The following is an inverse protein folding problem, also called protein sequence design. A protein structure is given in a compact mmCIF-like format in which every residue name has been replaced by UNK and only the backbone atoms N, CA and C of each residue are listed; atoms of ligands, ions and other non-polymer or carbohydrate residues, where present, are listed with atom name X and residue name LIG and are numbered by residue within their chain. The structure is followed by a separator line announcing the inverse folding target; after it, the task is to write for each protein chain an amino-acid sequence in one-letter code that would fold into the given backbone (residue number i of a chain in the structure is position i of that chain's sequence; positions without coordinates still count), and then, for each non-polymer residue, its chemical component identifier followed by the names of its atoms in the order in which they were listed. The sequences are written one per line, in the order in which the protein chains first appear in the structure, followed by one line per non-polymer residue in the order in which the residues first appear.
data_IF_044250058045
#
_entry.id   IF_044250058045
#
_cell.length_a   1.000
_cell.length_b   1.000
_cell.length_c   1.000
_cell.angle_alpha   90.00
_cell.angle_beta   90.00
_cell.angle_gamma   90.00
#
_symmetry.space_group_name_H-M   'P 1'
#
loop_
_entity.id
_entity.type
_entity.pdbx_description
1 polymer ?
#
# COMPACT_ATOMS: atom_id res chain seq x y z
N UNK A 1 16.84 4.78 -12.37
CA UNK A 1 14.70 5.02 -11.87
C UNK A 1 14.40 3.45 -12.19
N UNK A 2 14.45 2.21 -11.41
CA UNK A 2 13.48 1.07 -11.17
C UNK A 2 12.47 1.35 -11.71
N UNK A 3 11.87 0.96 -12.68
CA UNK A 3 10.32 0.57 -13.11
C UNK A 3 10.14 -0.66 -12.75
N UNK A 4 8.60 -0.81 -12.27
CA UNK A 4 8.05 -1.63 -11.97
C UNK A 4 7.96 -3.15 -12.30
N UNK A 5 8.92 -3.51 -13.27
CA UNK A 5 8.66 -4.03 -14.07
C UNK A 5 8.38 -5.76 -13.67
N UNK A 6 9.11 -6.69 -12.34
CA UNK A 6 8.97 -7.54 -12.13
C UNK A 6 7.76 -8.17 -10.94
N UNK A 7 6.84 -7.03 -10.62
CA UNK A 7 5.79 -7.09 -9.25
C UNK A 7 4.42 -8.18 -10.10
N UNK A 8 4.19 -7.94 -11.42
CA UNK A 8 3.16 -8.54 -11.89
C UNK A 8 3.24 -9.24 -13.02
N UNK A 9 3.00 -10.82 -12.61
CA UNK A 9 2.98 -11.50 -13.63
C UNK A 9 2.79 -11.57 -14.90
N UNK A 10 1.95 -10.34 -15.74
CA UNK A 10 1.93 -10.02 -16.94
C UNK A 10 1.12 -8.67 -17.09
N UNK A 11 2.53 -7.94 -16.85
CA UNK A 11 2.21 -6.68 -17.36
C UNK A 11 1.79 -5.84 -18.97
N UNK A 12 0.81 -5.31 -18.21
CA UNK A 12 0.44 -4.59 -19.15
C UNK A 12 1.25 -4.25 -21.15
N UNK A 13 2.32 -3.78 -20.51
CA UNK A 13 3.30 -3.35 -21.71
C UNK A 13 4.34 -2.99 -20.37
N UNK A 14 6.06 -2.78 -20.84
CA UNK A 14 6.73 -2.07 -20.36
C UNK A 14 6.86 -1.00 -20.40
N UNK A 15 6.22 0.16 -21.25
CA UNK A 15 5.90 1.15 -21.39
C UNK A 15 4.69 1.75 -19.78
N UNK A 16 3.90 1.14 -19.88
CA UNK A 16 3.32 1.20 -18.76
C UNK A 16 3.34 0.86 -17.64
N UNK A 17 4.63 0.91 -17.15
CA UNK A 17 5.26 0.84 -15.75
C UNK A 17 5.55 1.71 -15.25
N UNK A 18 5.04 2.61 -14.14
CA UNK A 18 5.53 3.30 -13.20
C UNK A 18 6.68 3.28 -12.06
N UNK A 19 7.21 4.05 -11.78
CA UNK A 19 8.01 3.81 -10.39
C UNK A 19 7.38 3.56 -9.35
N UNK A 20 7.89 2.62 -8.15
CA UNK A 20 7.13 2.13 -7.22
C UNK A 20 6.45 3.32 -5.87
N UNK A 21 7.28 4.40 -6.06
CA UNK A 21 7.03 5.67 -5.26
C UNK A 21 5.39 6.31 -5.69
N UNK A 22 5.66 6.34 -7.00
CA UNK A 22 4.66 6.72 -7.89
C UNK A 22 3.15 5.94 -7.47
N UNK A 23 3.29 4.58 -8.03
CA UNK A 23 2.17 3.58 -7.89
C UNK A 23 1.68 3.86 -6.40
N UNK A 24 2.66 3.72 -5.44
CA UNK A 24 2.17 3.53 -4.07
C UNK A 24 1.61 5.04 -3.71
N UNK A 25 1.63 6.42 -4.54
CA UNK A 25 1.25 7.63 -4.57
C UNK A 25 -0.43 7.77 -5.40
N UNK A 26 -0.40 6.85 -5.92
CA UNK A 26 -1.63 6.17 -6.89
C UNK A 26 -2.82 6.14 -6.11
N UNK A 27 -2.34 4.57 -5.15
CA UNK A 27 -3.30 4.02 -4.51
C UNK A 27 -3.38 5.28 -2.89
N UNK A 28 -2.86 5.81 -2.89
CA UNK A 28 -2.91 6.90 -1.33
C UNK A 28 -3.30 7.91 -1.57
N UNK A 29 -1.85 8.63 -1.86
CA UNK A 29 -2.72 10.53 -1.87
C UNK A 29 -3.37 10.59 -2.98
N UNK A 30 -3.21 10.03 -4.09
CA UNK A 30 -3.91 10.52 -5.57
C UNK A 30 -5.23 9.94 -5.46
N UNK A 31 -5.44 8.81 -5.37
CA UNK A 31 -6.61 8.16 -4.79
C UNK A 31 -7.57 9.02 -3.81
N UNK A 32 -7.05 9.48 -2.62
CA UNK A 32 -7.76 10.35 -1.28
C UNK A 32 -7.99 11.55 -2.38
N UNK A 33 -6.73 11.70 -3.17
CA UNK A 33 -7.38 13.47 -3.53
C UNK A 33 -8.49 13.74 -4.88
N UNK A 34 -8.39 12.74 -5.40
CA UNK A 34 -9.74 12.04 -6.53
C UNK A 34 -11.31 12.29 -5.96
N UNK A 35 -11.19 11.44 -5.09
CA UNK A 35 -12.23 11.35 -3.63
C UNK A 35 -12.75 12.42 -3.43
N UNK A 36 -11.82 13.64 -3.29
CA UNK A 36 -12.21 15.00 -2.07
C UNK A 36 -12.03 14.52 -0.77
N UNK A 37 -11.08 13.63 -0.45
CA UNK A 37 -11.14 12.94 0.87
C UNK A 37 -9.29 13.23 1.16
N UNK A 38 -8.46 13.77 0.45
CA UNK A 38 -7.35 13.99 1.22
C UNK A 38 -7.08 15.00 2.37
N UNK A 39 -8.32 15.74 3.11
CA UNK A 39 -8.22 16.33 4.25
C UNK A 39 -8.67 15.15 5.48
N UNK A 40 -9.13 14.24 4.94
CA UNK A 40 -9.61 12.85 6.06
C UNK A 40 -8.79 11.75 5.85
N UNK A 41 -8.24 11.28 4.72
CA UNK A 41 -7.14 10.12 4.41
C UNK A 41 -6.11 10.37 3.04
N UNK A 42 -5.60 9.05 3.21
CA UNK A 42 -4.85 9.32 2.06
C UNK A 42 -2.97 9.46 2.42
N UNK A 43 -2.76 9.85 3.49
CA UNK A 43 -1.40 10.42 4.28
C UNK A 43 -1.74 9.90 5.62
N UNK A 44 -0.44 9.88 6.66
CA UNK A 44 -0.15 9.52 7.78
C UNK A 44 0.13 11.01 8.07
N UNK A 45 -0.73 11.51 9.00
CA UNK A 45 -0.45 13.09 9.80
C UNK A 45 -1.66 13.27 10.49
N UNK A 46 -1.56 13.57 11.90
CA UNK A 46 -2.21 14.19 12.73
C UNK A 46 -3.62 14.99 12.14
N UNK A 47 -4.66 14.18 12.56
CA UNK A 47 -6.42 14.47 12.38
C UNK A 47 -6.75 13.49 11.16
N UNK A 48 -5.68 12.91 10.76
CA UNK A 48 -6.90 12.36 9.75
C UNK A 48 -6.55 10.98 10.40
N UNK A 49 -7.59 9.60 9.86
CA UNK A 49 -8.50 8.80 10.15
C UNK A 49 -6.84 7.87 9.94
N UNK A 50 -6.81 7.14 10.77
CA UNK A 50 -6.33 5.97 11.56
C UNK A 50 -5.64 5.02 10.32
N UNK A 51 -5.93 5.06 8.83
CA UNK A 51 -6.30 3.96 8.10
C UNK A 51 -4.69 3.59 7.74
N UNK A 52 -4.12 2.75 7.63
CA UNK A 52 -2.78 2.20 7.34
C UNK A 52 -2.32 0.46 7.18
N UNK A 53 -1.54 0.27 6.75
CA UNK A 53 -1.29 -1.07 6.46
C UNK A 53 0.80 -1.31 6.64
N UNK A 54 0.37 -2.26 7.21
CA UNK A 54 2.18 -2.59 7.61
C UNK A 54 2.57 -3.79 6.91
N UNK A 55 3.35 -3.47 5.95
CA UNK A 55 4.23 -4.45 5.14
C UNK A 55 5.52 -5.11 5.98
N UNK A 56 5.67 -6.57 5.45
CA UNK A 56 6.72 -7.29 5.38
C UNK A 56 8.21 -6.89 4.99
N UNK A 57 8.10 -5.83 4.17
CA UNK A 57 9.31 -5.39 3.36
C UNK A 57 9.16 -3.94 2.86
N UNK A 58 10.04 -2.76 2.68
CA UNK A 58 9.81 -1.77 2.48
C UNK A 58 9.81 -1.44 0.78
N UNK A 59 8.33 -1.23 0.16
CA UNK A 59 8.11 -1.75 -1.60
C UNK A 59 9.08 -0.64 -1.64
N UNK A 60 9.64 0.75 -1.22
CA UNK A 60 10.74 1.56 -2.01
C UNK A 60 11.74 1.01 -2.18
N UNK A 61 12.25 -0.12 -1.07
CA UNK A 61 13.80 -0.81 -1.32
C UNK A 61 13.92 -2.41 -2.05
N UNK A 62 12.34 -2.76 -1.81
CA UNK A 62 12.29 -4.16 -2.25
C UNK A 62 12.69 -4.15 -4.23
N UNK A 63 13.10 -4.94 -4.47
CA UNK A 63 13.25 -5.43 -6.32
C UNK A 63 12.17 -5.41 -6.97
N UNK A 64 11.53 -4.88 -7.61
CA UNK A 64 10.89 -5.46 -8.46
C UNK A 64 10.19 -6.50 -8.76
N UNK A 65 10.89 -7.51 -8.67
CA UNK A 65 10.73 -8.48 -8.82
C UNK A 65 10.54 -9.49 -7.65
N UNK A 66 9.83 -8.75 -6.86
CA UNK A 66 10.00 -9.23 -5.41
C UNK A 66 8.96 -8.44 -4.47
N UNK A 67 8.66 -7.25 -5.42
CA UNK A 67 7.30 -6.66 -4.14
C UNK A 67 6.16 -7.56 -4.60
N UNK A 68 5.78 -8.74 -5.29
CA UNK A 68 4.67 -9.80 -5.18
C UNK A 68 5.25 -10.67 -3.69
N UNK A 69 5.95 -10.37 -3.54
CA UNK A 69 6.28 -11.47 -2.27
C UNK A 69 6.04 -10.50 -0.89
N UNK A 70 6.02 -9.34 -0.82
CA UNK A 70 5.54 -8.48 0.26
C UNK A 70 4.26 -8.81 0.83
N UNK A 71 4.68 -8.76 2.14
CA UNK A 71 3.08 -9.68 2.96
C UNK A 71 2.32 -8.42 3.68
N UNK A 72 1.19 -8.44 3.64
CA UNK A 72 0.56 -7.49 4.68
C UNK A 72 0.91 -8.22 5.79
N UNK A 73 0.91 -7.45 6.68
CA UNK A 73 1.24 -8.18 8.38
C UNK A 73 0.58 -7.54 9.24
N UNK A 74 -0.27 -6.30 8.94
CA UNK A 74 -1.27 -5.76 9.82
C UNK A 74 -1.71 -4.34 8.96
N UNK A 75 -3.27 -4.27 9.12
CA UNK A 75 -4.32 -3.11 8.77
C UNK A 75 -5.04 -2.61 9.93
N UNK A 76 -5.20 -1.36 10.13
CA UNK A 76 -5.62 -0.46 11.11
C UNK A 76 -6.56 0.51 10.22
N UNK A 77 -8.09 0.10 10.36
CA UNK A 77 -8.86 0.91 9.99
C UNK A 77 -9.79 2.01 10.91
N UNK A 78 -9.53 3.08 10.90
CA UNK A 78 -10.25 4.37 11.85
C UNK A 78 -9.85 4.13 13.28
N UNK A 79 -8.48 3.41 13.33
CA UNK A 79 -8.09 3.14 14.66
C UNK A 79 -7.87 2.07 15.25
N UNK A 80 -8.75 0.59 14.68
CA UNK A 80 -9.05 -0.05 14.75
C UNK A 80 -8.16 -1.08 14.22
N UNK A 81 -7.27 -2.05 14.84
CA UNK A 81 -6.44 -3.34 14.19
C UNK A 81 -8.00 -4.11 13.31
N UNK A 82 -7.89 -4.14 12.27
CA UNK A 82 -8.71 -5.25 11.35
C UNK A 82 -8.12 -5.94 11.14
N UNK A 83 -6.76 -6.32 11.07
CA UNK A 83 -5.89 -7.38 10.88
C UNK A 83 -4.53 -7.22 11.44
N UNK A 84 -3.83 -8.78 11.78
CA UNK A 84 -2.53 -8.89 12.34
C UNK A 84 -2.59 -10.56 13.11
N UNK A 85 -1.09 -10.64 13.61
CA UNK A 85 -0.26 -11.62 13.91
C UNK A 85 0.56 -11.83 13.14
N UNK A 86 0.96 -12.66 13.70
CA UNK A 86 2.66 -13.75 13.65
C UNK A 86 2.55 -14.49 12.11
N UNK A 87 1.82 -14.97 11.56
CA UNK A 87 1.41 -16.08 10.50
C UNK A 87 1.09 -15.37 9.31
N UNK A 88 0.11 -14.08 9.78
CA UNK A 88 -0.66 -13.20 8.65
C UNK A 88 -2.35 -13.34 9.06
N UNK A 89 -2.58 -13.15 9.89
CA UNK A 89 -4.23 -12.96 10.16
C UNK A 89 -4.87 -13.49 11.36
N UNK A 90 -5.90 -12.94 11.98
CA UNK A 90 -7.20 -12.59 12.71
C UNK A 90 -7.66 -11.68 12.20
N UNK A 91 -9.16 -11.24 11.45
CA UNK A 91 -9.75 -10.44 11.91
C UNK A 91 -10.56 -10.52 12.33
N UNK A 92 -10.65 -9.54 13.78
CA UNK A 92 -11.67 -9.52 14.68
C UNK A 92 -12.53 -8.19 15.13
N UNK A 93 -13.45 -9.14 14.39
CA UNK A 93 -15.03 -8.90 14.34
C UNK A 93 -15.28 -7.13 15.16
N UNK A 94 -16.35 -7.12 14.15
CA UNK A 94 -17.71 -6.34 14.48
C UNK A 94 -18.66 -7.40 13.82
#
# INVERSE_FOLDING_TARGET
MEVLAAAVKRPVGTDQQIPALEALKAITLNAARQLGEEKIKGSIAVGKLADLTVLSANPLKTPTDKLGDIRVIGTVKEGATVFGGADGGVPITR
#
